data_IF_140784325654
#
_entry.id   IF_140784325654
#
_cell.length_a   1.000
_cell.length_b   1.000
_cell.length_c   1.000
_cell.angle_alpha   90.00
_cell.angle_beta   90.00
_cell.angle_gamma   90.00
#
_symmetry.space_group_name_H-M   'P 1'
#
loop_
_entity.id
_entity.type
_entity.pdbx_description
1 polymer ?
#
# COMPACT_ATOMS: atom_id res chain seq x y z
N UNK A 1 14.22 -18.75 -0.23
CA UNK A 1 13.25 -19.07 0.41
C UNK A 1 12.06 -17.57 -0.61
N UNK A 2 11.50 -18.24 -1.27
CA UNK A 2 10.56 -17.35 -2.09
C UNK A 2 9.56 -16.72 -1.19
N UNK A 3 9.85 -15.33 -1.50
CA UNK A 3 8.97 -14.19 -0.82
C UNK A 3 8.08 -14.24 -1.18
N UNK A 4 6.74 -14.43 -0.33
CA UNK A 4 5.12 -14.52 -0.14
C UNK A 4 4.73 -13.65 0.34
N UNK A 5 5.06 -12.41 0.98
CA UNK A 5 4.27 -11.46 1.72
C UNK A 5 4.74 -10.20 1.16
N UNK A 6 4.31 -9.06 1.19
CA UNK A 6 4.37 -7.44 0.37
C UNK A 6 3.89 -6.82 1.11
N UNK A 7 4.62 -5.68 1.39
CA UNK A 7 3.51 -4.79 2.42
C UNK A 7 4.84 -3.39 2.16
N UNK A 8 4.30 -2.00 2.64
CA UNK A 8 4.86 -1.08 2.63
C UNK A 8 5.68 -1.02 3.98
N UNK A 9 6.96 -0.48 3.16
CA UNK A 9 8.31 -0.83 3.66
C UNK A 9 8.11 0.09 5.09
N UNK A 10 8.59 -1.04 6.22
CA UNK A 10 8.16 -0.68 7.52
C UNK A 10 8.89 0.64 8.24
N UNK A 11 10.51 0.83 8.07
CA UNK A 11 11.07 2.17 8.09
C UNK A 11 10.41 3.39 7.85
N UNK A 12 9.40 3.19 6.64
CA UNK A 12 8.84 4.21 5.48
C UNK A 12 7.50 4.52 6.39
N UNK A 13 7.12 3.85 6.70
CA UNK A 13 6.09 3.75 7.49
C UNK A 13 6.05 4.39 8.67
N UNK A 14 6.83 4.42 9.56
CA UNK A 14 7.48 4.49 11.30
C UNK A 14 8.11 6.19 10.92
N UNK A 15 8.34 6.14 9.81
CA UNK A 15 9.07 7.71 9.32
C UNK A 15 8.18 8.34 9.21
N UNK A 16 7.04 8.61 8.34
CA UNK A 16 6.09 9.20 8.64
C UNK A 16 5.29 9.22 9.74
N UNK A 17 4.74 7.79 10.90
CA UNK A 17 4.58 7.97 11.98
C UNK A 17 5.32 9.11 12.88
N UNK A 18 6.46 9.14 12.86
CA UNK A 18 7.49 10.11 14.07
C UNK A 18 7.09 11.29 13.42
N UNK A 19 7.25 11.86 11.76
CA UNK A 19 6.95 13.25 11.30
C UNK A 19 5.23 13.79 11.75
N UNK A 20 4.39 12.63 11.86
CA UNK A 20 2.85 13.33 12.07
C UNK A 20 3.01 13.39 13.93
N UNK A 21 3.38 12.39 14.49
CA UNK A 21 4.14 12.61 15.97
C UNK A 21 4.81 14.35 16.18
N UNK A 22 5.76 14.39 15.93
CA UNK A 22 6.53 15.76 15.69
C UNK A 22 5.44 17.23 14.93
N UNK A 23 4.91 16.88 14.02
CA UNK A 23 3.95 17.71 13.38
C UNK A 23 2.70 18.49 15.00
N UNK A 24 2.05 17.17 15.25
CA UNK A 24 1.18 16.99 16.10
C UNK A 24 1.48 17.72 17.65
N UNK A 25 2.91 17.83 18.02
CA UNK A 25 3.83 18.70 18.49
C UNK A 25 3.59 20.14 18.79
N UNK A 26 4.10 19.88 17.81
CA UNK A 26 4.65 21.74 16.92
C UNK A 26 3.36 22.46 16.56
N UNK A 27 2.10 21.69 16.66
CA UNK A 27 0.75 22.32 16.23
C UNK A 27 0.39 22.74 17.93
N UNK A 28 0.93 22.23 19.08
CA UNK A 28 0.13 22.60 20.57
C UNK A 28 1.20 23.31 20.91
N UNK A 29 2.34 22.87 20.73
CA UNK A 29 3.10 23.64 21.33
C UNK A 29 4.09 25.03 21.00
N UNK A 30 3.96 25.11 19.61
CA UNK A 30 4.82 26.33 18.74
C UNK A 30 3.59 27.05 18.23
N UNK A 31 2.92 26.42 17.48
CA UNK A 31 1.74 27.61 16.42
C UNK A 31 0.60 27.88 17.92
N UNK A 32 0.53 29.34 17.38
CA UNK A 32 0.01 30.20 18.44
C UNK A 32 -1.40 30.76 17.78
N UNK A 33 -1.40 31.10 16.40
CA UNK A 33 -2.73 31.35 15.92
C UNK A 33 -3.51 30.51 15.70
N UNK A 34 -4.94 30.71 15.76
CA UNK A 34 -5.91 29.09 15.61
C UNK A 34 -6.30 29.24 14.20
N UNK A 35 -6.16 29.90 12.59
CA UNK A 35 -5.77 28.87 11.84
C UNK A 35 -4.29 28.07 11.19
N UNK A 36 -3.74 28.38 11.74
CA UNK A 36 -2.03 27.60 11.90
C UNK A 36 -2.16 26.43 12.47
N UNK A 37 -2.81 26.15 13.65
CA UNK A 37 -3.48 25.36 14.46
C UNK A 37 -4.56 24.42 13.82
N UNK A 38 -5.35 24.85 13.42
CA UNK A 38 -6.10 24.24 12.46
C UNK A 38 -5.66 23.25 11.26
N UNK A 39 -4.81 24.22 10.66
CA UNK A 39 -4.27 23.94 9.46
C UNK A 39 -3.38 22.56 9.59
N UNK A 40 -1.83 22.67 10.52
CA UNK A 40 -0.88 21.65 11.26
C UNK A 40 -1.68 20.28 11.81
N UNK A 41 -3.08 20.70 12.39
CA UNK A 41 -3.85 19.76 13.45
C UNK A 41 -3.85 18.87 12.08
N UNK A 42 -4.96 19.37 11.42
CA UNK A 42 -5.63 18.81 10.44
C UNK A 42 -4.04 17.64 9.28
N UNK A 43 -3.28 18.31 9.00
CA UNK A 43 -1.71 17.72 8.43
C UNK A 43 -1.48 16.46 9.34
N UNK A 44 -1.14 16.60 10.85
CA UNK A 44 -0.77 16.00 11.54
C UNK A 44 -1.81 14.24 11.50
N UNK A 45 -2.61 14.72 12.25
CA UNK A 45 -3.85 13.83 12.05
C UNK A 45 -3.66 13.22 10.46
N UNK A 46 -3.56 13.85 9.75
CA UNK A 46 -3.55 13.01 8.38
C UNK A 46 -2.47 12.06 7.85
N UNK A 47 -1.42 12.51 8.47
CA UNK A 47 -0.10 11.82 8.29
C UNK A 47 -0.24 10.45 9.70
N UNK A 48 -0.70 10.64 11.07
CA UNK A 48 -0.93 10.18 11.50
C UNK A 48 -1.76 8.74 11.17
N UNK A 49 -3.04 9.37 10.83
CA UNK A 49 -4.06 8.09 10.04
C UNK A 49 -3.35 7.27 9.31
N UNK A 50 -2.68 8.08 8.23
CA UNK A 50 -2.04 7.53 7.02
C UNK A 50 -1.23 6.45 7.43
N UNK A 51 -0.12 6.51 8.68
CA UNK A 51 0.75 5.71 9.23
C UNK A 51 -0.08 4.84 9.61
N UNK A 52 -0.74 5.23 10.34
CA UNK A 52 -1.45 3.91 11.26
C UNK A 52 -2.20 2.66 10.64
N UNK A 53 -3.16 2.96 9.36
CA UNK A 53 -3.72 2.49 8.67
C UNK A 53 -2.99 1.88 7.37
N UNK A 54 -1.39 2.31 6.98
CA UNK A 54 -0.31 1.66 6.26
C UNK A 54 0.09 0.58 7.15
N UNK A 55 0.05 0.46 8.53
CA UNK A 55 0.87 -0.36 9.40
C UNK A 55 -0.27 -1.58 9.32
N UNK A 56 -1.33 -0.99 9.53
CA UNK A 56 -2.52 -1.88 9.48
C UNK A 56 -2.96 -3.13 8.62
N UNK A 57 -2.77 -2.54 7.75
CA UNK A 57 -2.38 -3.23 6.47
C UNK A 57 -1.24 -4.12 6.05
N UNK A 58 -0.37 -4.20 6.94
CA UNK A 58 0.76 -4.92 6.45
C UNK A 58 0.67 -6.47 6.92
N UNK A 59 1.07 -7.97 6.34
CA UNK A 59 1.05 -7.43 4.86
C UNK A 59 -0.01 -6.95 3.90
N UNK A 60 0.22 -6.43 2.84
CA UNK A 60 -0.45 -5.38 1.81
C UNK A 60 -1.17 -6.77 0.76
N UNK A 61 -0.43 -7.54 0.45
CA UNK A 61 -0.65 -8.97 -0.17
C UNK A 61 0.50 -9.55 0.13
N UNK A 62 -0.40 -10.96 -0.04
CA UNK A 62 0.35 -12.27 0.67
C UNK A 62 -0.48 -13.34 -0.25
N UNK A 63 0.32 -14.55 -0.47
CA UNK A 63 0.26 -15.96 -0.59
C UNK A 63 0.25 -16.37 0.58
N UNK A 64 -1.05 -17.37 0.22
CA UNK A 64 -1.25 -17.60 1.61
C UNK A 64 -2.19 -19.37 1.07
N UNK A 65 -1.43 -20.56 1.23
CA UNK A 65 -1.80 -21.56 0.68
C UNK A 65 -2.28 -21.42 -1.33
N UNK A 66 -2.93 -21.84 -1.25
CA UNK A 66 -3.85 -21.88 -2.69
C UNK A 66 -4.17 -19.94 -3.25
N UNK A 67 -4.24 -19.15 -2.34
CA UNK A 67 -5.20 -17.90 -2.13
C UNK A 67 -4.43 -17.05 -2.20
N UNK A 68 -5.11 -15.67 -2.80
CA UNK A 68 -3.70 -14.31 -2.48
C UNK A 68 -4.46 -13.66 -1.55
N UNK A 69 -3.98 -13.16 -0.52
CA UNK A 69 -4.61 -12.22 0.58
C UNK A 69 -4.04 -11.46 0.17
N UNK A 70 -5.37 -10.67 0.08
CA UNK A 70 -5.07 -8.76 0.17
C UNK A 70 -5.71 -8.12 1.01
N UNK A 71 -4.79 -7.51 1.81
CA UNK A 71 -5.01 -6.50 3.30
C UNK A 71 -5.48 -5.06 2.70
N UNK A 72 -6.52 -4.88 2.95
CA UNK A 72 -6.95 -3.18 2.73
C UNK A 72 -7.38 -2.56 4.46
N UNK A 73 -7.23 -1.34 4.65
CA UNK A 73 -7.40 -0.64 5.82
C UNK A 73 -8.70 -0.93 6.79
N UNK A 74 -9.83 -1.97 6.02
CA UNK A 74 -10.42 -2.56 6.88
C UNK A 74 -11.17 -3.26 6.72
N UNK A 75 -10.66 -4.34 5.09
CA UNK A 75 -11.25 -5.51 5.08
C UNK A 75 -9.91 -6.16 4.48
N UNK A 76 -9.84 -7.47 5.03
CA UNK A 76 -8.81 -8.49 3.94
C UNK A 76 -10.15 -9.53 3.22
N UNK A 77 -9.61 -9.58 2.30
CA UNK A 77 -10.68 -9.90 1.18
C UNK A 77 -9.30 -11.57 0.73
N UNK A 78 -9.36 -12.53 0.48
CA UNK A 78 -8.77 -13.96 -0.09
C UNK A 78 -10.07 -14.39 -1.45
N UNK A 79 -8.21 -14.04 -2.25
CA UNK A 79 -8.92 -13.99 -3.83
C UNK A 79 -7.94 -15.46 -4.14
N UNK A 80 -8.68 -16.53 -4.73
CA UNK A 80 -8.69 -17.85 -5.22
C UNK A 80 -7.84 -17.48 -6.72
N UNK A 81 -7.66 -18.55 -7.28
CA UNK A 81 -7.09 -18.45 -8.57
C UNK A 81 -8.33 -18.25 -9.74
N UNK A 82 -9.62 -18.67 -9.44
CA UNK A 82 -10.72 -18.32 -9.65
C UNK A 82 -11.73 -17.41 -9.79
N UNK A 83 -11.12 -16.49 -8.61
CA UNK A 83 -11.58 -15.11 -8.58
C UNK A 83 -11.14 -14.18 -9.39
N UNK A 84 -9.97 -14.57 -10.24
CA UNK A 84 -8.87 -13.62 -10.66
C UNK A 84 -9.23 -13.64 -12.13
N UNK A 85 -9.32 -12.72 -12.59
CA UNK A 85 -9.68 -12.27 -13.88
C UNK A 85 -8.42 -11.91 -14.90
N UNK A 86 -7.61 -11.23 -14.70
CA UNK A 86 -6.35 -10.57 -14.78
C UNK A 86 -5.22 -9.98 -13.52
N UNK A 87 -4.05 -10.38 -13.98
CA UNK A 87 -3.17 -9.47 -13.38
C UNK A 87 -2.04 -9.30 -14.07
N UNK A 88 -1.67 -7.41 -14.31
CA UNK A 88 -0.75 -7.26 -15.34
C UNK A 88 -0.19 -5.91 -14.39
N UNK A 89 1.03 -5.65 -15.46
CA UNK A 89 1.71 -4.23 -14.85
C UNK A 89 1.04 -3.43 -15.71
N UNK A 90 0.18 -2.05 -15.21
CA UNK A 90 0.15 -0.98 -16.04
C UNK A 90 1.55 -0.17 -15.53
N UNK A 91 2.30 0.77 -16.49
CA UNK A 91 3.70 1.57 -16.42
C UNK A 91 2.97 2.84 -16.86
N UNK A 92 3.33 3.84 -15.94
CA UNK A 92 3.58 5.56 -16.30
C UNK A 92 4.65 5.82 -16.34
N UNK A 93 4.52 6.98 -17.52
CA UNK A 93 6.00 8.14 -17.14
C UNK A 93 5.03 9.49 -17.09
N UNK A 94 6.11 9.67 -16.03
CA UNK A 94 5.89 11.89 -15.56
C UNK A 94 7.15 11.89 -15.12
N UNK A 95 7.40 13.07 -16.00
CA UNK A 95 8.46 14.09 -15.14
C UNK A 95 9.76 12.76 -15.13
N UNK A 96 9.96 12.65 -16.67
CA UNK A 96 11.23 11.54 -16.02
C UNK A 96 11.27 10.48 -15.27
N UNK A 97 10.08 10.36 -15.16
CA UNK A 97 10.23 8.83 -13.53
C UNK A 97 8.93 7.70 -14.59
N UNK A 98 9.43 6.80 -14.37
CA UNK A 98 8.99 5.90 -14.49
C UNK A 98 8.68 4.74 -13.16
N UNK A 99 6.93 5.02 -13.50
CA UNK A 99 6.13 4.45 -12.10
C UNK A 99 5.08 3.08 -12.63
N UNK A 100 5.26 1.87 -11.86
CA UNK A 100 4.88 0.95 -12.29
C UNK A 100 3.55 0.36 -11.10
N UNK A 101 2.26 0.28 -11.63
CA UNK A 101 1.39 -0.20 -11.12
C UNK A 101 1.32 -1.79 -10.76
N UNK A 102 0.65 -2.87 -9.88
CA UNK A 102 0.08 -3.86 -10.27
C UNK A 102 -1.08 -4.19 -10.28
N UNK A 103 -1.68 -4.30 -11.44
CA UNK A 103 -3.15 -4.63 -11.47
C UNK A 103 -3.68 -6.04 -11.18
N UNK A 104 -4.63 -6.29 -9.87
CA UNK A 104 -5.48 -7.90 -10.01
C UNK A 104 -6.96 -7.28 -10.28
N UNK A 105 -7.74 -7.69 -11.41
CA UNK A 105 -8.66 -7.31 -11.83
C UNK A 105 -9.45 -9.30 -11.31
N UNK A 106 -10.51 -9.13 -10.61
CA UNK A 106 -11.50 -10.11 -9.97
C UNK A 106 -12.48 -10.44 -11.63
N UNK A 107 -12.88 -11.28 -11.12
CA UNK A 107 -14.01 -11.95 -11.69
C UNK A 107 -15.24 -11.21 -11.57
N UNK A 108 -15.37 -10.54 -10.23
CA UNK A 108 -16.45 -9.71 -9.83
C UNK A 108 -16.43 -8.06 -10.21
N UNK A 109 -15.69 -7.72 -11.25
CA UNK A 109 -15.64 -6.48 -12.12
C UNK A 109 -14.79 -5.55 -10.72
N UNK A 110 -13.91 -6.06 -9.71
CA UNK A 110 -13.32 -4.95 -8.49
C UNK A 110 -11.67 -5.40 -9.17
N UNK A 111 -11.22 -3.81 -9.24
CA UNK A 111 -9.77 -3.47 -9.78
C UNK A 111 -9.06 -3.36 -8.59
N UNK A 112 -8.34 -3.70 -8.39
CA UNK A 112 -7.27 -3.84 -6.99
C UNK A 112 -5.45 -3.38 -7.86
N UNK A 113 -5.62 -2.39 -6.91
CA UNK A 113 -4.16 -1.36 -7.69
C UNK A 113 -3.25 -1.22 -6.58
N UNK A 114 -1.92 -1.69 -7.12
CA UNK A 114 -1.18 -1.49 -5.81
C UNK A 114 -0.02 -1.24 -6.49
N UNK A 115 0.55 0.39 -5.68
CA UNK A 115 2.06 0.69 -5.69
C UNK A 115 3.26 0.09 -5.48
N UNK A 116 4.65 0.75 -5.62
CA UNK A 116 5.87 0.52 -4.82
C UNK A 116 5.57 0.70 -3.38
N UNK A 117 4.97 1.57 -2.77
CA UNK A 117 4.27 2.24 -1.23
C UNK A 117 3.92 0.83 -0.91
N UNK A 118 2.70 0.26 -1.72
CA UNK A 118 1.80 -0.63 -1.31
C UNK A 118 2.45 -2.23 -1.15
N UNK A 119 3.58 -2.47 -2.11
CA UNK A 119 4.25 -3.70 -1.93
C UNK A 119 5.50 -3.84 -1.43
N UNK A 120 5.99 -2.28 -1.37
CA UNK A 120 7.63 -2.40 -0.89
C UNK A 120 8.74 -2.35 -1.36
N UNK A 121 8.60 -3.04 -2.33
CA UNK A 121 9.23 -3.67 -3.71
C UNK A 121 8.87 -3.04 -5.36
N UNK A 122 9.54 -3.52 -6.14
CA UNK A 122 9.13 -3.07 -7.43
C UNK A 122 7.80 -4.20 -7.76
N UNK A 123 6.48 -3.59 -8.12
CA UNK A 123 5.52 -4.03 -8.72
C UNK A 123 6.04 -5.63 -9.53
N UNK A 124 6.91 -5.19 -10.55
CA UNK A 124 7.28 -6.28 -11.67
C UNK A 124 7.79 -7.33 -10.96
N UNK A 125 8.77 -7.65 -9.88
CA UNK A 125 9.35 -8.55 -8.73
C UNK A 125 7.70 -9.06 -8.64
N UNK A 126 7.04 -8.55 -7.92
CA UNK A 126 5.54 -9.14 -7.60
C UNK A 126 5.11 -9.98 -8.50
N UNK A 127 4.76 -9.25 -9.59
CA UNK A 127 4.15 -10.25 -10.64
C UNK A 127 5.36 -11.50 -11.11
N UNK A 128 6.40 -11.59 -11.33
CA UNK A 128 7.04 -12.33 -11.59
C UNK A 128 7.04 -13.90 -10.07
N UNK A 129 6.85 -13.36 -9.22
CA UNK A 129 6.55 -14.11 -8.02
C UNK A 129 4.98 -14.82 -7.92
N UNK A 130 4.14 -13.85 -8.11
CA UNK A 130 2.51 -14.45 -8.42
C UNK A 130 2.51 -15.33 -9.87
N UNK A 131 3.42 -15.11 -10.86
CA UNK A 131 3.78 -15.99 -11.98
C UNK A 131 3.85 -17.22 -11.21
N UNK A 132 5.15 -17.38 -11.06
CA UNK A 132 5.90 -18.92 -10.54
C UNK A 132 5.18 -19.35 -9.19
N UNK A 133 3.69 -18.58 -9.21
CA UNK A 133 2.91 -19.10 -7.97
C UNK A 133 1.66 -19.41 -8.41
N UNK A 134 1.68 -19.33 -9.84
CA UNK A 134 0.45 -19.71 -10.84
C UNK A 134 -0.52 -18.75 -10.71
N UNK A 135 -0.53 -17.88 -10.16
CA UNK A 135 -1.40 -16.76 -10.25
C UNK A 135 -1.76 -15.94 -11.47
N UNK A 136 -1.10 -15.69 -11.98
CA UNK A 136 -0.44 -14.75 -13.60
C UNK A 136 -0.08 -15.70 -14.60
N UNK A 137 -0.28 -15.55 -15.37
CA UNK A 137 0.56 -15.71 -17.07
C UNK A 137 -0.27 -16.53 -17.90
N UNK A 138 -1.44 -16.79 -17.69
CA UNK A 138 -2.89 -17.39 -18.37
C UNK A 138 -3.56 -16.40 -19.27
#
# INVERSE_FOLDING_TARGET
>A
MQQTDWGPKSGAVAGLGIAGVLMATACVTVVTDPPGRILTGLAAAGLLMFAFGSWRARPKLAIVGDGLVYRGWFRTQTLRRADIALIRITEFRRIGRKTRLLEIETVADRLIVLSRWDLGTDPLTVLDALTDAGFAGR
#
